data_IF_607925037042
#
_entry.id   IF_607925037042
#
_cell.length_a   1.000
_cell.length_b   1.000
_cell.length_c   1.000
_cell.angle_alpha   90.00
_cell.angle_beta   90.00
_cell.angle_gamma   90.00
#
_symmetry.space_group_name_H-M   'P 1'
#
loop_
_entity.id
_entity.type
_entity.pdbx_description
1 polymer ?
#
# COMPACT_ATOMS: atom_id res chain seq x y z
N UNK A 1 -7.08 -2.09 16.69
CA UNK A 1 -7.02 -1.34 15.70
C UNK A 1 -8.60 -1.68 15.01
N UNK A 2 -8.95 -0.78 14.86
CA UNK A 2 -10.04 -0.75 14.04
C UNK A 2 -10.19 -0.50 12.62
N UNK A 3 -11.06 -1.44 12.09
CA UNK A 3 -10.73 -1.86 10.40
C UNK A 3 -10.62 -0.11 9.74
N UNK A 4 -11.80 0.89 10.46
CA UNK A 4 -11.62 2.17 9.93
C UNK A 4 -10.41 2.74 9.62
N UNK A 5 -9.60 2.77 10.64
CA UNK A 5 -7.96 3.37 11.26
C UNK A 5 -7.43 2.67 9.66
N UNK A 6 -7.23 1.08 9.42
CA UNK A 6 -6.38 0.86 8.44
C UNK A 6 -6.89 0.95 7.27
N UNK A 7 -8.24 1.47 7.02
CA UNK A 7 -8.69 2.00 5.32
C UNK A 7 -7.81 3.37 5.70
N UNK A 8 -7.97 4.15 6.75
CA UNK A 8 -7.44 5.78 7.06
C UNK A 8 -6.22 5.64 6.29
N UNK A 9 -4.95 4.59 6.95
CA UNK A 9 -3.82 4.31 6.82
C UNK A 9 -3.37 4.04 5.29
N UNK A 10 -4.48 3.18 5.04
CA UNK A 10 -4.51 2.78 3.53
C UNK A 10 -4.27 3.64 2.49
N UNK A 11 -5.48 5.00 2.83
CA UNK A 11 -5.57 6.00 2.12
C UNK A 11 -4.63 6.85 1.90
N UNK A 12 -4.18 7.21 3.50
CA UNK A 12 -2.81 7.73 3.06
C UNK A 12 -1.59 7.59 2.21
N UNK A 13 -1.23 6.29 2.77
CA UNK A 13 -0.39 5.48 2.20
C UNK A 13 -0.57 5.87 -0.02
N UNK A 14 -1.78 5.48 -0.43
CA UNK A 14 -2.37 5.57 -1.92
C UNK A 14 -1.77 7.08 -1.95
N UNK A 15 -2.17 7.81 -1.44
CA UNK A 15 -2.19 9.46 -1.73
C UNK A 15 -0.56 9.48 -2.12
N UNK A 16 0.24 9.15 -0.50
CA UNK A 16 1.63 9.42 -0.51
C UNK A 16 2.20 8.38 -1.68
N UNK A 17 1.66 7.12 -2.62
CA UNK A 17 1.98 6.48 -3.56
C UNK A 17 1.85 7.18 -4.89
N UNK A 18 1.07 7.99 -4.94
CA UNK A 18 0.59 8.33 -6.36
C UNK A 18 1.74 9.80 -6.24
N UNK A 19 2.14 10.45 -5.36
CA UNK A 19 2.79 11.65 -4.88
C UNK A 19 4.22 11.32 -5.56
N UNK A 20 4.34 10.08 -5.12
CA UNK A 20 5.96 9.72 -5.55
C UNK A 20 6.32 9.00 -7.05
N UNK A 21 5.13 8.42 -7.40
CA UNK A 21 4.71 8.04 -8.74
C UNK A 21 4.99 9.57 -9.30
N UNK A 22 4.30 10.51 -9.62
CA UNK A 22 4.52 12.03 -10.33
C UNK A 22 5.75 12.40 -10.39
N UNK A 23 6.19 12.23 -9.19
CA UNK A 23 7.59 12.69 -8.68
C UNK A 23 8.44 11.71 -10.04
N UNK A 24 8.41 10.00 -9.98
CA UNK A 24 9.44 9.77 -10.71
C UNK A 24 9.15 10.14 -12.16
N UNK A 25 7.97 10.35 -12.44
CA UNK A 25 7.83 10.83 -13.87
C UNK A 25 8.66 11.84 -14.46
N UNK A 26 8.81 12.58 -13.21
CA UNK A 26 9.50 14.08 -13.89
C UNK A 26 10.68 14.02 -13.51
N UNK A 27 11.53 12.72 -12.97
CA UNK A 27 12.75 12.43 -12.57
C UNK A 27 13.77 12.32 -14.24
N UNK A 28 14.48 12.71 -14.72
CA UNK A 28 15.12 12.50 -15.76
C UNK A 28 15.75 11.00 -15.77
N UNK A 29 16.17 10.47 -14.40
CA UNK A 29 16.71 9.18 -14.23
C UNK A 29 15.33 8.12 -15.00
N UNK A 30 14.14 8.71 -14.61
CA UNK A 30 13.26 7.83 -14.96
C UNK A 30 12.23 7.52 -16.34
N UNK A 31 13.70 8.58 -17.10
CA UNK A 31 12.64 8.84 -18.66
C UNK A 31 13.64 7.84 -19.89
N UNK A 32 14.86 7.31 -18.79
CA UNK A 32 15.46 5.78 -19.61
C UNK A 32 14.92 4.88 -19.46
N UNK A 33 15.25 4.14 -20.34
CA UNK A 33 14.61 2.47 -20.45
C UNK A 33 15.05 1.78 -19.40
N UNK A 34 14.03 1.43 -18.71
CA UNK A 34 14.31 0.54 -16.83
C UNK A 34 14.70 1.44 -15.88
N UNK A 35 14.57 2.73 -15.92
CA UNK A 35 15.71 3.55 -14.97
C UNK A 35 14.51 3.67 -14.00
N UNK A 36 13.54 3.72 -14.33
CA UNK A 36 12.43 3.65 -13.27
C UNK A 36 12.77 2.67 -11.64
N UNK A 37 13.11 1.51 -12.31
CA UNK A 37 13.35 0.53 -11.39
C UNK A 37 14.77 0.82 -10.52
N UNK A 38 15.72 1.86 -11.33
CA UNK A 38 16.66 1.83 -10.29
C UNK A 38 16.73 3.00 -9.31
N UNK A 39 15.34 3.63 -9.58
CA UNK A 39 15.06 5.02 -9.04
C UNK A 39 14.76 4.89 -7.38
N UNK A 40 15.68 4.87 -6.29
CA UNK A 40 14.93 5.06 -5.04
C UNK A 40 13.46 5.68 -4.87
N UNK A 41 13.34 6.49 -5.32
CA UNK A 41 11.67 6.44 -5.81
C UNK A 41 10.90 5.69 -5.74
N UNK A 42 11.08 4.72 -6.58
CA UNK A 42 10.09 3.30 -7.31
C UNK A 42 10.21 2.57 -6.40
N UNK A 43 11.47 2.32 -5.45
CA UNK A 43 11.82 1.32 -3.99
C UNK A 43 10.89 1.96 -3.00
N UNK A 44 10.11 2.94 -2.62
CA UNK A 44 9.53 3.63 -1.88
C UNK A 44 8.51 3.48 -2.51
N UNK A 45 8.06 3.57 -3.47
CA UNK A 45 6.42 2.86 -4.19
C UNK A 45 6.30 1.33 -3.84
N UNK A 46 7.29 0.50 -4.24
CA UNK A 46 7.02 -1.03 -3.77
C UNK A 46 7.28 -1.43 -2.22
N UNK A 47 7.78 -0.38 -1.22
CA UNK A 47 7.83 -0.38 -0.03
C UNK A 47 6.57 -0.08 0.92
N UNK A 48 5.32 0.62 0.09
CA UNK A 48 4.10 1.48 0.33
C UNK A 48 3.49 0.51 -0.51
N UNK A 49 3.40 -0.42 -1.58
CA UNK A 49 2.69 -1.02 -2.12
C UNK A 49 2.44 -2.41 -0.96
N UNK A 50 3.82 -3.19 -0.53
CA UNK A 50 4.01 -4.13 0.38
C UNK A 50 3.30 -4.08 0.95
N UNK A 51 3.22 -2.43 2.21
CA UNK A 51 2.69 -2.19 3.62
C UNK A 51 1.02 -2.15 3.16
N UNK A 52 0.23 -1.45 2.38
CA UNK A 52 -0.88 -1.86 1.88
C UNK A 52 -1.14 -2.86 1.44
N UNK A 53 -0.87 -3.81 1.10
CA UNK A 53 -0.81 -5.47 1.01
C UNK A 53 -1.15 -5.83 2.54
N UNK A 54 -0.45 -5.80 3.71
CA UNK A 54 0.28 -6.22 4.47
C UNK A 54 -1.49 -5.60 5.09
N UNK A 55 -1.93 -4.25 5.12
CA UNK A 55 -2.99 -3.71 5.59
C UNK A 55 -4.51 -4.35 5.36
N UNK A 56 -4.72 -4.37 3.81
CA UNK A 56 -5.18 -5.28 3.47
C UNK A 56 -5.75 -6.26 3.79
N UNK A 57 -4.85 -7.64 3.85
CA UNK A 57 -4.64 -8.72 4.81
C UNK A 57 -5.35 -8.68 6.38
N UNK A 58 -4.67 -7.74 7.22
CA UNK A 58 -4.98 -7.61 8.36
C UNK A 58 -6.65 -7.29 8.75
N UNK A 59 -7.18 -6.90 7.34
CA UNK A 59 -8.63 -5.99 7.65
C UNK A 59 -9.44 -7.63 7.33
N UNK A 60 -8.98 -8.17 5.88
CA UNK A 60 -9.34 -9.56 6.35
C UNK A 60 -9.28 -10.35 7.22
N UNK A 61 -8.25 -10.21 7.80
CA UNK A 61 -8.30 -11.23 8.93
C UNK A 61 -9.33 -10.44 9.87
N UNK A 62 -9.30 -9.27 10.72
CA UNK A 62 -10.13 -9.19 11.34
C UNK A 62 -11.68 -9.19 11.04
N UNK A 63 -12.13 -9.08 9.60
CA UNK A 63 -13.56 -9.28 8.81
C UNK A 63 -13.88 -10.42 9.21
N UNK A 64 -12.70 -11.43 8.97
CA UNK A 64 -12.75 -13.05 8.52
C UNK A 64 -13.27 -13.76 10.00
N UNK A 65 -12.65 -13.11 11.18
CA UNK A 65 -12.70 -13.50 12.86
C UNK A 65 -14.13 -13.44 13.39
N UNK A 66 -14.43 -12.32 12.74
CA UNK A 66 -16.05 -11.96 13.43
C UNK A 66 -16.91 -13.36 12.68
N UNK A 67 -16.56 -13.67 11.23
CA UNK A 67 -17.89 -14.88 11.03
C UNK A 67 -17.08 -16.07 11.38
N UNK A 68 -15.45 -16.42 12.44
CA UNK A 68 -16.10 -17.40 12.54
C UNK A 68 -16.09 -17.86 14.51
N UNK A 69 -16.47 -16.48 14.89
CA UNK A 69 -16.99 -16.63 16.55
C UNK A 69 -18.58 -17.20 16.30
N UNK A 70 -18.96 -17.35 15.28
CA UNK A 70 -20.86 -17.54 15.35
C UNK A 70 -20.71 -18.76 15.22
N UNK A 71 -20.10 -19.58 14.60
CA UNK A 71 -20.68 -20.92 14.67
C UNK A 71 -20.07 -21.83 15.34
N UNK A 72 -20.12 -21.21 17.06
CA UNK A 72 -19.79 -22.34 17.94
C UNK A 72 -21.37 -22.20 19.35
N UNK A 73 -22.22 -21.58 18.57
CA UNK A 73 -23.51 -21.80 19.84
C UNK A 73 -24.37 -22.49 19.16
#
# INVERSE_FOLDING_TARGET
>A
MSIDKLQEEIDELLDKRDTLEEKCDTLPQCQEDDGCQTCQTYKKIDEIDQKIEELEAKIDELMGEDEEEDEDE
#
